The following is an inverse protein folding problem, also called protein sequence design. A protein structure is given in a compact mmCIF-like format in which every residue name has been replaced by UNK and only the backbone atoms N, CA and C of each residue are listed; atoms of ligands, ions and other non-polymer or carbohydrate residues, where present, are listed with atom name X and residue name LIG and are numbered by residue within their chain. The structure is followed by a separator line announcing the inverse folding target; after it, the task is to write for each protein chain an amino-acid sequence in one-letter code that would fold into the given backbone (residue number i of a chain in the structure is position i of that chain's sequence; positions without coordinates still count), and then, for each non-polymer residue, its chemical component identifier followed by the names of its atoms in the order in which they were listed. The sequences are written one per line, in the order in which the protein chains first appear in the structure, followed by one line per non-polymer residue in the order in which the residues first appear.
data_IF_518330461816
#
_entry.id   IF_518330461816
#
_cell.length_a   1.000
_cell.length_b   1.000
_cell.length_c   1.000
_cell.angle_alpha   90.00
_cell.angle_beta   90.00
_cell.angle_gamma   90.00
#
_symmetry.space_group_name_H-M   'P 1'
#
loop_
_entity.id
_entity.type
_entity.pdbx_description
1 polymer ?
#
# COMPACT_ATOMS: atom_id res chain seq x y z
N UNK A 1 16.98 -7.86 -2.47
CA UNK A 1 17.12 -6.73 -1.55
C UNK A 1 15.71 -6.50 -1.14
N UNK A 2 14.60 -6.17 -2.00
CA UNK A 2 12.91 -6.02 -1.64
C UNK A 2 12.47 -6.53 -1.30
N UNK A 3 12.39 -8.30 -1.92
CA UNK A 3 11.90 -9.32 -0.94
C UNK A 3 12.08 -9.45 0.52
N UNK A 4 13.42 -9.62 0.68
CA UNK A 4 13.78 -9.51 1.81
C UNK A 4 13.37 -8.37 3.04
N UNK A 5 13.08 -7.39 2.38
CA UNK A 5 12.53 -6.23 3.46
C UNK A 5 11.00 -6.71 3.48
N UNK A 6 10.30 -7.00 2.76
CA UNK A 6 8.96 -7.75 2.88
C UNK A 6 8.72 -8.94 3.82
N UNK A 7 9.92 -9.70 3.87
CA UNK A 7 10.09 -10.88 4.67
C UNK A 7 9.77 -10.41 6.67
N UNK A 8 10.84 -9.18 6.15
CA UNK A 8 10.97 -8.96 7.90
C UNK A 8 10.03 -8.00 7.84
N UNK A 9 9.44 -7.29 6.84
CA UNK A 9 8.16 -6.38 7.77
C UNK A 9 7.17 -7.47 8.57
N UNK A 10 7.10 -9.01 7.40
CA UNK A 10 6.04 -9.54 7.94
C UNK A 10 5.93 -10.33 9.13
N UNK A 11 7.29 -10.64 9.76
CA UNK A 11 7.81 -11.26 11.10
C UNK A 11 7.82 -10.43 12.05
N UNK A 12 7.83 -8.99 11.90
CA UNK A 12 7.25 -7.64 12.83
C UNK A 12 5.55 -7.96 13.16
N UNK A 13 5.35 -8.36 11.89
CA UNK A 13 3.60 -7.87 11.89
C UNK A 13 3.18 -9.92 12.31
N UNK A 14 3.74 -10.49 13.05
CA UNK A 14 3.56 -11.78 13.42
C UNK A 14 3.86 -11.72 14.81
N UNK A 15 5.03 -11.15 15.35
CA UNK A 15 5.53 -10.49 16.58
C UNK A 15 4.67 -9.62 17.31
N UNK A 16 3.71 -8.51 16.56
CA UNK A 16 3.08 -7.45 16.86
C UNK A 16 1.49 -8.33 16.35
N UNK A 17 0.99 -9.43 16.13
CA UNK A 17 -0.46 -9.99 15.57
C UNK A 17 -1.40 -8.90 14.95
N UNK A 18 -0.31 -8.46 13.63
CA UNK A 18 -1.33 -7.30 12.77
C UNK A 18 -1.24 -8.21 11.56
N UNK A 19 -2.74 -7.88 11.21
CA UNK A 19 -3.03 -8.63 10.07
C UNK A 19 -2.86 -8.36 8.38
N UNK A 20 -2.56 -6.98 8.54
CA UNK A 20 -2.42 -6.33 7.15
C UNK A 20 -1.59 -4.46 7.49
N UNK A 21 -0.63 -4.59 6.99
CA UNK A 21 0.39 -3.36 6.90
C UNK A 21 -0.31 -2.40 5.60
N UNK A 22 -0.44 -1.24 5.87
CA UNK A 22 -0.95 -0.31 5.03
C UNK A 22 0.13 1.08 4.28
N UNK A 23 0.68 0.89 3.78
CA UNK A 23 1.92 1.57 3.24
C UNK A 23 1.79 2.33 2.19
N UNK A 24 1.70 3.99 2.61
CA UNK A 24 1.48 5.20 1.84
C UNK A 24 3.05 6.04 1.27
N UNK A 25 3.82 6.03 2.40
CA UNK A 25 5.21 6.71 2.27
C UNK A 25 6.00 6.26 1.12
N UNK A 26 6.69 7.09 0.34
CA UNK A 26 7.67 7.03 -0.77
C UNK A 26 8.78 6.19 -0.51
N UNK A 27 9.40 7.12 0.92
CA UNK A 27 10.60 5.80 0.82
C UNK A 27 9.85 4.55 1.39
N UNK A 28 9.64 4.20 1.78
CA UNK A 28 8.43 3.06 2.36
C UNK A 28 8.25 2.49 1.38
N UNK A 29 7.57 2.79 0.45
CA UNK A 29 7.47 2.04 -0.79
C UNK A 29 8.33 1.55 -1.70
N UNK A 30 9.27 2.43 -2.09
CA UNK A 30 10.66 2.09 -2.80
C UNK A 30 11.60 1.18 -1.48
N UNK A 31 11.32 1.47 -0.57
CA UNK A 31 12.07 0.28 0.53
C UNK A 31 11.50 -1.32 0.14
N UNK A 32 10.09 -1.50 -0.06
CA UNK A 32 9.50 -2.50 -0.04
C UNK A 32 9.52 -3.49 -1.38
N UNK A 33 9.08 -2.53 -2.43
CA UNK A 33 8.74 -2.65 -3.79
C UNK A 33 9.68 -2.31 -4.69
N UNK A 34 10.44 -1.40 -4.52
CA UNK A 34 10.97 -0.96 -5.58
C UNK A 34 11.10 0.42 -6.58
N UNK A 35 8.95 0.99 -6.20
CA UNK A 35 8.44 1.72 -6.76
C UNK A 35 9.17 2.96 -6.13
N UNK A 36 9.26 3.94 -7.52
CA UNK A 36 9.51 5.72 -6.80
C UNK A 36 9.17 6.07 -7.88
N UNK A 37 8.11 7.15 -7.03
CA UNK A 37 7.68 8.10 -7.83
C UNK A 37 8.63 9.40 -8.30
N UNK A 38 8.99 9.65 -9.12
CA UNK A 38 9.90 11.07 -9.20
C UNK A 38 9.05 12.05 -9.08
N UNK A 39 7.93 12.04 -10.07
CA UNK A 39 7.11 13.17 -10.11
C UNK A 39 6.54 13.89 -8.87
N UNK A 40 6.56 12.91 -7.81
CA UNK A 40 5.53 13.98 -6.59
C UNK A 40 4.37 14.72 -7.15
N UNK A 41 3.51 14.22 -7.85
CA UNK A 41 2.43 15.19 -8.55
C UNK A 41 1.47 14.92 -7.46
N UNK A 42 1.25 14.70 -6.61
CA UNK A 42 0.10 13.98 -6.60
C UNK A 42 -0.36 14.54 -5.06
N UNK A 43 -1.26 14.91 -5.02
CA UNK A 43 -2.19 15.71 -3.81
C UNK A 43 -3.27 14.51 -3.06
N UNK A 44 -3.79 13.97 -4.16
CA UNK A 44 -4.98 12.64 -3.97
C UNK A 44 -4.72 11.72 -4.78
N UNK A 45 -3.66 11.21 -5.10
CA UNK A 45 -3.65 10.51 -5.97
C UNK A 45 -2.70 9.35 -5.33
N UNK A 46 -3.16 8.50 -4.14
CA UNK A 46 -1.93 7.51 -3.56
C UNK A 46 -1.87 6.43 -4.11
N UNK A 47 -0.79 5.90 -4.20
CA UNK A 47 0.22 4.78 -3.92
C UNK A 47 0.06 3.92 -2.53
N UNK A 48 -0.43 2.80 -2.88
CA UNK A 48 -0.92 1.67 -1.14
C UNK A 48 -0.28 0.84 -1.57
N UNK A 49 0.66 0.19 -0.87
CA UNK A 49 1.25 -1.01 -0.94
C UNK A 49 0.22 -1.67 0.76
N UNK A 50 -0.31 -2.70 0.43
CA UNK A 50 -0.30 -3.70 1.17
C UNK A 50 0.09 -4.96 1.43
N UNK A 51 0.12 -5.24 2.75
CA UNK A 51 1.44 -6.32 2.72
C UNK A 51 0.25 -7.28 4.35
N UNK A 52 -0.58 -8.28 3.46
CA UNK A 52 -1.45 -9.05 4.77
C UNK A 52 -0.25 -10.39 5.29
N UNK A 53 -0.30 -10.38 6.36
CA UNK A 53 0.48 -11.51 7.12
C UNK A 53 1.17 -12.45 6.58
N UNK A 54 -0.14 -13.58 5.67
CA UNK A 54 -0.33 -14.57 5.27
C UNK A 54 -0.32 -15.13 3.45
N UNK A 55 -0.81 -13.96 3.28
CA UNK A 55 -1.25 -13.74 1.62
C UNK A 55 0.12 -12.82 1.32
N UNK A 56 -0.22 -12.50 -0.38
CA UNK A 56 0.70 -11.64 -1.28
C UNK A 56 0.09 -10.66 -1.13
N UNK A 57 1.16 -9.68 -1.01
CA UNK A 57 0.89 -8.15 -1.27
C UNK A 57 0.60 -7.80 -2.59
N UNK A 58 0.05 -6.95 -2.26
CA UNK A 58 -0.98 -5.83 -3.46
C UNK A 58 -0.36 -4.71 -3.08
N UNK A 59 0.01 -3.94 -4.60
CA UNK A 59 0.49 -2.45 -4.72
C UNK A 59 -0.82 -1.78 -5.49
N UNK A 60 -1.68 -0.83 -4.98
CA UNK A 60 -2.67 -0.17 -5.54
C UNK A 60 -2.17 1.42 -5.81
N UNK A 61 -2.22 1.73 -7.42
CA UNK A 61 -1.16 2.40 -7.86
C UNK A 61 -2.48 3.11 -8.93
N UNK A 62 -1.94 4.65 -9.41
CA UNK A 62 -2.77 4.76 -10.97
C UNK A 62 -2.18 4.56 -11.65
N UNK A 63 -2.52 3.84 -12.92
CA UNK A 63 -2.31 3.82 -14.12
C UNK A 63 -1.40 4.13 -14.75
N UNK A 64 -0.86 5.61 -15.06
CA UNK A 64 -0.10 5.75 -15.09
C UNK A 64 1.29 5.46 -14.67
N UNK A 65 1.38 4.94 -13.04
CA UNK A 65 2.65 4.97 -12.24
C UNK A 65 2.83 3.77 -11.95
N UNK A 66 1.91 2.65 -13.02
CA UNK A 66 2.58 1.51 -13.35
C UNK A 66 3.61 0.97 -14.00
N UNK A 67 4.05 2.38 -14.54
CA UNK A 67 5.47 2.01 -15.38
C UNK A 67 6.82 1.83 -14.55
N UNK A 68 6.35 2.85 -13.46
CA UNK A 68 7.38 3.17 -12.02
C UNK A 68 7.77 1.71 -11.26
N UNK A 69 7.00 0.54 -11.42
CA UNK A 69 6.94 -0.12 -10.47
C UNK A 69 8.25 -1.48 -11.45
N UNK A 70 9.53 -1.63 -10.99
CA UNK A 70 10.06 -2.67 -11.62
C UNK A 70 9.83 -3.76 -11.63
N UNK A 71 10.38 -4.41 -12.57
CA UNK A 71 9.76 -6.42 -13.29
C UNK A 71 9.93 -6.65 -12.12
N UNK A 72 11.20 -6.44 -11.58
CA UNK A 72 11.79 -7.17 -10.25
C UNK A 72 10.72 -7.45 -9.33
N UNK A 73 10.12 -6.10 -8.61
CA UNK A 73 9.54 -6.16 -7.65
C UNK A 73 8.80 -7.47 -6.88
N UNK A 74 8.73 -7.23 -5.95
CA UNK A 74 8.53 -8.37 -4.97
C UNK A 74 6.96 -8.91 -4.65
N UNK A 75 6.16 -7.33 -5.27
CA UNK A 75 4.88 -7.46 -4.39
C UNK A 75 3.84 -8.22 -5.78
N UNK A 76 3.37 -8.92 -5.31
CA UNK A 76 2.48 -10.32 -5.85
C UNK A 76 1.31 -10.07 -6.49
N UNK A 77 0.33 -8.55 -6.64
CA UNK A 77 -0.40 -8.12 -7.07
C UNK A 77 -0.24 -7.09 -7.44
N UNK A 78 -0.72 -6.19 -8.56
CA UNK A 78 -0.87 -4.70 -9.06
C UNK A 78 -1.73 -4.49 -9.61
N UNK A 79 -2.86 -3.60 -8.62
CA UNK A 79 -4.25 -2.92 -9.03
C UNK A 79 -4.01 -1.91 -9.32
N UNK A 80 -4.49 -1.31 -10.80
CA UNK A 80 -4.67 -0.07 -11.39
C UNK A 80 -5.62 0.64 -11.24
N UNK A 81 -5.58 2.40 -10.75
CA UNK A 81 -7.13 2.81 -11.27
C UNK A 81 -6.89 4.46 -11.90
N UNK A 82 -7.91 4.39 -12.67
CA UNK A 82 -8.33 5.73 -13.54
C UNK A 82 -7.97 6.94 -12.81
N UNK A 83 -7.67 7.75 -13.31
CA UNK A 83 -7.11 9.20 -12.70
C UNK A 83 -8.51 10.22 -13.06
N UNK A 84 -9.12 10.02 -14.48
CA UNK A 84 -9.97 10.79 -14.87
C UNK A 84 -11.38 10.90 -13.77
N UNK A 85 -11.94 10.32 -13.09
CA UNK A 85 -12.78 10.57 -12.26
C UNK A 85 -12.35 10.49 -11.19
N UNK A 86 -11.37 10.38 -10.63
CA UNK A 86 -10.59 10.40 -9.02
C UNK A 86 -11.48 9.25 -8.29
N UNK A 87 -10.65 8.83 -7.21
CA UNK A 87 -10.76 8.01 -6.33
C UNK A 87 -11.43 6.72 -6.01
N UNK A 88 -10.94 6.22 -7.09
CA UNK A 88 -11.01 5.00 -7.59
C UNK A 88 -10.54 3.73 -6.37
N UNK A 89 -9.18 4.16 -6.00
CA UNK A 89 -8.69 3.39 -4.80
C UNK A 89 -9.69 3.25 -3.93
N UNK A 90 -10.36 4.27 -3.53
CA UNK A 90 -11.47 3.86 -2.94
C UNK A 90 -12.26 3.34 -2.75
N UNK A 91 -12.52 2.44 -3.99
CA UNK A 91 -13.68 1.73 -3.96
C UNK A 91 -12.73 0.23 -3.91
N UNK A 92 -11.59 -0.27 -4.73
CA UNK A 92 -10.78 -0.99 -4.25
C UNK A 92 -10.07 -0.99 -2.90
N UNK A 93 -9.93 -0.43 -1.74
CA UNK A 93 -9.31 -0.51 -0.84
C UNK A 93 -9.80 -1.16 0.26
N UNK A 94 -11.41 -1.30 0.48
CA UNK A 94 -12.43 -2.12 1.17
C UNK A 94 -12.15 -3.30 1.20
N UNK A 95 -11.78 -3.99 -0.57
CA UNK A 95 -12.17 -5.39 -0.67
C UNK A 95 -10.75 -6.14 0.19
N UNK A 96 -9.98 -5.37 0.15
CA UNK A 96 -8.89 -5.63 1.38
C UNK A 96 -8.72 -5.63 2.63
N UNK A 97 -9.83 -4.45 2.99
CA UNK A 97 -9.38 -4.15 4.81
C UNK A 97 -10.60 -5.22 5.63
N UNK A 98 -11.91 -5.24 4.71
CA UNK A 98 -12.80 -6.20 5.19
C UNK A 98 -12.48 -7.16 6.09
N UNK A 99 -12.10 -8.28 5.93
CA UNK A 99 -10.90 -9.39 6.45
C UNK A 99 -10.32 -9.25 7.67
N UNK A 100 -9.55 -8.28 7.69
CA UNK A 100 -8.39 -8.01 8.35
C UNK A 100 -9.38 -7.17 9.52
N UNK A 101 -8.53 -8.00 11.18
CA UNK A 101 -8.61 -7.10 11.95
C UNK A 101 -8.12 -5.81 12.84
N UNK A 102 -6.75 -6.44 12.72
CA UNK A 102 -5.36 -5.83 13.18
C UNK A 102 -4.63 -4.90 11.92
N UNK A 103 -5.10 -4.27 12.02
CA UNK A 103 -4.69 -2.81 10.43
C UNK A 103 -3.07 -2.05 11.06
N UNK A 104 -2.21 -2.27 10.86
CA UNK A 104 -1.00 -1.37 11.31
C UNK A 104 -0.79 0.10 9.76
N UNK A 105 -0.24 0.86 10.28
CA UNK A 105 -0.11 1.69 8.95
C UNK A 105 1.21 2.59 9.64
N UNK A 106 1.61 3.41 8.51
CA UNK A 106 3.10 4.38 9.64
C UNK A 106 2.13 5.51 10.19
N UNK A 107 2.94 5.71 11.24
CA UNK A 107 2.38 6.80 12.18
C UNK A 107 2.25 8.14 12.06
N UNK A 108 3.23 7.96 11.33
CA UNK A 108 3.72 9.54 11.37
C UNK A 108 3.80 9.93 9.54
N UNK A 109 3.33 8.94 8.28
CA UNK A 109 3.59 9.03 7.09
C UNK A 109 2.99 9.00 6.50
N UNK A 110 1.72 8.51 7.13
CA UNK A 110 0.44 7.64 6.10
C UNK A 110 -0.20 9.02 5.78
N UNK A 111 -0.31 8.55 4.35
CA UNK A 111 -1.15 9.99 3.11
C UNK A 111 -2.39 10.38 4.35
N UNK A 112 -2.64 11.13 4.60
CA UNK A 112 -3.75 11.69 5.34
C UNK A 112 -4.74 11.32 4.85
N UNK A 113 -5.47 11.42 3.89
CA UNK A 113 -6.83 11.21 2.80
C UNK A 113 -6.93 9.28 2.89
N UNK A 114 -6.22 8.36 2.68
CA UNK A 114 -5.88 7.53 2.96
C UNK A 114 -5.90 7.03 4.61
N UNK A 115 -5.25 7.71 5.77
CA UNK A 115 -5.66 7.54 7.22
C UNK A 115 -7.52 7.64 7.84
N UNK A 116 -7.75 8.92 6.93
CA UNK A 116 -9.36 9.47 7.43
C UNK A 116 -10.05 8.30 6.69
N UNK A 117 -9.75 7.83 5.46
CA UNK A 117 -10.13 7.28 5.35
C UNK A 117 -10.74 5.48 5.45
N UNK A 118 -9.71 5.13 6.02
CA UNK A 118 -9.26 3.69 6.81
C UNK A 118 -9.98 3.59 8.05
N UNK A 119 -9.79 5.36 8.89
CA UNK A 119 -10.48 4.94 10.08
C UNK A 119 -12.17 4.95 9.71
N UNK A 120 -12.85 5.88 8.94
CA UNK A 120 -14.38 5.79 8.64
C UNK A 120 -14.13 4.13 8.22
N UNK A 121 -13.83 3.62 7.30
CA UNK A 121 -14.19 2.03 6.72
C UNK A 121 -13.94 1.10 7.95
N UNK A 122 -12.76 1.73 9.07
CA UNK A 122 -12.87 0.55 10.32
C UNK A 122 -14.17 0.76 11.58
N UNK A 123 -14.75 2.15 11.63
CA UNK A 123 -15.70 2.75 12.75
C UNK A 123 -16.80 2.00 12.61
#
# INVERSE_FOLDING_TARGET
MFKNNLLKLREKMNENNIDLAVITDDDNLYYFTGYHDFLHMDFNRPTILLVPKDDESTLITPLLDVLLVPEDTPVGNIVTWNDGIGDEWREILPRFIKQNKNIACEKYKINATVSTYLSDLMS
#
